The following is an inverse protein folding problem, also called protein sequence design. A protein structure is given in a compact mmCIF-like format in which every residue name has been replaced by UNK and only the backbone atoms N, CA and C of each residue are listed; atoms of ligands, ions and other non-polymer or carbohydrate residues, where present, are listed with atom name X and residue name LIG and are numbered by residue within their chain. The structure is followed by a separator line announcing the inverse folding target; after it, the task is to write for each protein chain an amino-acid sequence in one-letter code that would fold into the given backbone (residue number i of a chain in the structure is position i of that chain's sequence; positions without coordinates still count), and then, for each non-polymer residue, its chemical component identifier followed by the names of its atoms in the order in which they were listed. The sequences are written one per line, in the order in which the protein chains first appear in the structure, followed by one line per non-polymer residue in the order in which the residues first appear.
data_IF_401563249293
#
_entry.id   IF_401563249293
#
_cell.length_a   1.000
_cell.length_b   1.000
_cell.length_c   1.000
_cell.angle_alpha   90.00
_cell.angle_beta   90.00
_cell.angle_gamma   90.00
#
_symmetry.space_group_name_H-M   'P 1'
#
loop_
_entity.id
_entity.type
_entity.pdbx_description
1 polymer ?
#
# COMPACT_ATOMS: atom_id res chain seq x y z
N UNK A 1 -5.49 2.46 -24.59
CA UNK A 1 -4.24 1.33 -23.10
C UNK A 1 -5.48 1.31 -22.01
N UNK A 2 -5.18 0.13 -20.88
CA UNK A 2 -6.37 -0.10 -20.34
C UNK A 2 -6.51 1.31 -19.01
N UNK A 3 -8.09 1.66 -19.08
CA UNK A 3 -7.70 3.05 -18.40
C UNK A 3 -7.65 2.75 -17.11
N UNK A 4 -7.65 1.50 -16.26
CA UNK A 4 -7.04 1.22 -14.94
C UNK A 4 -5.38 1.51 -14.63
N UNK A 5 -4.75 0.60 -15.61
CA UNK A 5 -3.23 1.11 -15.91
C UNK A 5 -3.11 2.78 -16.23
N UNK A 6 -3.63 3.16 -17.21
CA UNK A 6 -3.28 4.61 -17.21
C UNK A 6 -3.65 5.48 -16.24
N UNK A 7 -4.57 5.11 -15.21
CA UNK A 7 -5.10 6.21 -13.71
C UNK A 7 -3.38 5.48 -12.76
N UNK A 8 -3.22 3.75 -12.62
CA UNK A 8 -2.00 3.41 -11.94
C UNK A 8 -0.79 4.11 -12.91
N UNK A 9 -0.47 4.51 -13.81
CA UNK A 9 1.05 5.47 -14.19
C UNK A 9 1.02 6.40 -13.90
N UNK A 10 -0.55 7.47 -14.13
CA UNK A 10 -0.13 8.82 -13.74
C UNK A 10 -0.44 8.54 -12.23
N UNK A 11 -0.47 8.13 -11.30
CA UNK A 11 -0.28 8.08 -10.08
C UNK A 11 1.06 7.80 -9.86
N UNK A 12 1.77 6.92 -10.50
CA UNK A 12 3.02 6.63 -10.63
C UNK A 12 4.13 7.82 -10.89
N UNK A 13 4.05 8.55 -11.82
CA UNK A 13 4.44 9.69 -12.31
C UNK A 13 4.19 10.71 -11.51
N UNK A 14 2.94 11.14 -10.81
CA UNK A 14 3.06 12.00 -10.06
C UNK A 14 4.01 12.02 -8.94
N UNK A 15 3.93 10.59 -8.51
CA UNK A 15 5.32 10.34 -7.30
C UNK A 15 6.51 11.01 -8.19
N UNK A 16 6.96 10.29 -8.97
CA UNK A 16 8.38 10.57 -9.70
C UNK A 16 8.63 12.27 -10.04
N UNK A 17 7.65 13.12 -10.19
CA UNK A 17 7.44 14.01 -9.73
C UNK A 17 7.79 15.03 -8.25
N UNK A 18 6.59 14.49 -7.66
CA UNK A 18 7.31 14.69 -5.88
C UNK A 18 8.69 14.32 -5.41
N UNK A 19 9.23 13.37 -6.00
CA UNK A 19 10.82 12.69 -5.85
C UNK A 19 11.61 13.78 -6.65
N UNK A 20 11.49 14.54 -7.51
CA UNK A 20 12.31 15.40 -8.18
C UNK A 20 12.19 16.77 -7.35
N UNK A 21 11.00 17.04 -6.83
CA UNK A 21 10.73 18.57 -6.00
C UNK A 21 11.33 17.99 -4.77
N UNK A 22 10.79 17.68 -3.91
CA UNK A 22 11.27 16.95 -2.58
C UNK A 22 13.02 17.29 -2.31
N UNK A 23 13.92 17.02 -3.49
CA UNK A 23 14.96 17.10 -3.54
C UNK A 23 15.84 18.64 -4.14
N UNK A 24 14.77 19.66 -4.61
CA UNK A 24 14.91 20.65 -4.86
C UNK A 24 14.76 21.88 -4.13
N UNK A 25 16.17 22.15 -3.51
CA UNK A 25 16.00 23.43 -2.42
C UNK A 25 14.87 24.60 -2.60
N UNK A 26 13.88 25.16 -2.06
CA UNK A 26 13.05 25.77 -2.45
C UNK A 26 11.65 25.47 -3.09
N UNK A 27 11.58 24.35 -3.11
CA UNK A 27 10.81 23.50 -3.50
C UNK A 27 9.52 22.85 -2.67
N UNK A 28 9.88 23.22 -1.34
CA UNK A 28 9.24 22.58 -0.46
C UNK A 28 7.60 22.02 -0.40
N UNK A 29 7.08 23.63 -0.61
CA UNK A 29 5.63 23.81 -0.91
C UNK A 29 5.04 22.76 -1.91
N UNK A 30 6.07 22.95 -3.16
CA UNK A 30 5.40 22.53 -4.81
C UNK A 30 5.43 20.63 -4.50
N UNK A 31 6.63 20.14 -3.54
CA UNK A 31 6.88 18.99 -3.44
C UNK A 31 5.73 18.04 -1.93
N UNK A 32 4.89 19.04 -1.35
CA UNK A 32 3.93 18.67 -0.55
C UNK A 32 2.57 18.24 -1.60
N UNK A 33 2.51 19.23 -2.60
CA UNK A 33 1.31 19.61 -3.07
C UNK A 33 1.26 18.63 -4.12
N UNK A 34 2.86 18.03 -4.96
CA UNK A 34 2.52 17.28 -5.53
C UNK A 34 2.57 15.61 -4.88
N UNK A 35 3.34 15.31 -3.60
CA UNK A 35 3.20 14.29 -2.55
C UNK A 35 1.24 14.18 -3.06
N UNK A 36 0.82 14.94 -2.12
CA UNK A 36 -0.76 14.44 -2.17
C UNK A 36 -1.19 14.36 -3.59
N UNK A 37 -1.07 14.93 -4.49
CA UNK A 37 -1.52 15.12 -5.73
C UNK A 37 -1.29 13.14 -6.06
N UNK A 38 -0.13 12.71 -6.00
CA UNK A 38 -0.03 11.32 -5.95
C UNK A 38 -0.66 10.62 -5.04
N UNK A 39 -1.40 10.85 -4.00
CA UNK A 39 -1.71 9.86 -2.81
C UNK A 39 -3.48 10.03 -3.54
N UNK A 40 -3.73 11.46 -3.55
CA UNK A 40 -5.25 11.46 -4.57
C UNK A 40 -5.58 10.84 -5.95
N UNK A 41 -4.50 10.76 -6.33
CA UNK A 41 -4.72 9.99 -7.65
C UNK A 41 -4.98 8.25 -7.48
N UNK A 42 -3.84 7.99 -6.60
CA UNK A 42 -4.17 6.47 -5.98
C UNK A 42 -5.49 6.21 -5.20
N UNK A 43 -6.00 7.09 -3.98
CA UNK A 43 -7.21 6.88 -3.85
C UNK A 43 -8.43 6.87 -5.30
N UNK A 44 -8.19 7.71 -6.27
CA UNK A 44 -9.58 7.75 -7.15
C UNK A 44 -8.77 6.30 -7.65
N UNK A 45 -7.97 6.07 -8.27
CA UNK A 45 -7.62 5.04 -8.88
C UNK A 45 -8.60 3.63 -7.94
N UNK A 46 -8.16 3.49 -6.64
CA UNK A 46 -8.88 2.70 -5.85
C UNK A 46 -10.38 2.98 -5.44
N UNK A 47 -11.03 3.68 -5.63
CA UNK A 47 -12.46 4.32 -5.92
C UNK A 47 -12.66 3.87 -7.11
N UNK A 48 -12.05 4.24 -8.20
CA UNK A 48 -12.74 3.60 -9.86
C UNK A 48 -12.54 2.12 -9.91
N UNK A 49 -11.40 1.66 -8.88
CA UNK A 49 -11.49 -0.14 -9.25
C UNK A 49 -12.80 -0.88 -8.35
N UNK A 50 -13.08 -0.43 -7.70
CA UNK A 50 -13.91 -0.81 -6.49
C UNK A 50 -15.53 -0.64 -7.30
N UNK A 51 -15.97 0.60 -8.06
CA UNK A 51 -17.42 1.07 -8.23
C UNK A 51 -17.23 0.71 -9.66
N UNK A 52 -15.97 0.63 -10.93
CA UNK A 52 -16.44 0.66 -12.04
C UNK A 52 -15.37 -0.36 -12.98
N UNK A 53 -13.93 -0.64 -12.38
CA UNK A 53 -13.20 -1.29 -13.16
C UNK A 53 -12.83 -2.69 -12.73
N UNK A 54 -12.40 -3.08 -11.53
CA UNK A 54 -12.16 -4.11 -11.00
C UNK A 54 -11.14 -4.95 -11.64
N UNK A 55 -10.13 -3.76 -11.97
CA UNK A 55 -8.92 -4.87 -13.18
C UNK A 55 -7.96 -4.96 -11.97
N UNK A 56 -7.95 -4.78 -10.70
CA UNK A 56 -6.84 -4.98 -9.57
C UNK A 56 -7.03 -5.47 -8.50
N UNK A 57 -8.31 -4.80 -7.74
CA UNK A 57 -8.99 -6.11 -6.81
C UNK A 57 -8.43 -4.78 -5.69
N UNK A 58 -8.18 -5.59 -4.55
CA UNK A 58 -7.71 -5.18 -3.18
C UNK A 58 -6.15 -5.24 -3.20
N UNK A 59 -5.69 -5.51 -3.93
CA UNK A 59 -4.34 -5.16 -4.17
C UNK A 59 -3.39 -3.97 -5.27
N UNK A 60 -2.53 -3.59 -4.53
CA UNK A 60 -2.12 -2.76 -5.39
C UNK A 60 -1.67 -3.05 -6.52
N UNK A 61 -1.68 -2.62 -8.03
CA UNK A 61 -1.03 -2.97 -9.21
C UNK A 61 0.34 -2.72 -8.77
N UNK A 62 1.33 -3.19 -9.57
CA UNK A 62 2.60 -4.23 -9.81
C UNK A 62 2.96 -2.79 -9.99
N UNK A 63 3.17 -1.55 -11.01
CA UNK A 63 3.45 -0.67 -10.73
C UNK A 63 4.13 0.31 -9.87
N UNK A 64 2.92 -0.14 -8.57
CA UNK A 64 3.17 0.59 -7.10
C UNK A 64 3.94 0.02 -6.28
N UNK A 65 3.76 -1.11 -6.67
CA UNK A 65 4.73 -1.84 -5.57
C UNK A 65 6.02 -1.62 -5.24
N UNK A 66 6.59 -0.62 -6.26
CA UNK A 66 7.66 -0.10 -6.40
C UNK A 66 7.66 1.46 -5.96
N UNK A 67 6.91 1.54 -5.21
CA UNK A 67 6.86 3.02 -4.27
C UNK A 67 6.40 2.34 -3.47
N UNK A 68 6.59 1.89 -2.11
CA UNK A 68 5.68 1.17 -0.93
C UNK A 68 4.73 2.28 -0.09
N UNK A 69 5.08 3.35 -0.29
CA UNK A 69 3.88 4.41 0.17
C UNK A 69 3.00 4.35 -0.86
N UNK A 70 2.58 4.59 -1.88
CA UNK A 70 1.41 4.72 -2.77
C UNK A 70 0.82 2.98 -3.05
N UNK A 71 1.59 2.36 -2.70
CA UNK A 71 0.92 0.80 -2.36
C UNK A 71 0.08 0.37 -1.74
N UNK A 72 0.54 1.17 -0.19
CA UNK A 72 -0.19 1.47 0.99
C UNK A 72 -1.60 2.01 0.93
N UNK A 73 -1.06 2.94 0.89
CA UNK A 73 -2.52 3.90 0.11
C UNK A 73 -3.44 3.29 -1.00
N UNK A 74 -2.64 2.91 -1.52
CA UNK A 74 -4.10 1.63 -2.47
C UNK A 74 -4.74 1.05 -1.97
N UNK A 75 -4.18 -0.25 -0.98
CA UNK A 75 -4.83 -1.38 -0.29
C UNK A 75 -5.61 -0.58 0.67
N UNK A 76 -5.42 0.07 1.42
CA UNK A 76 -5.99 0.77 2.24
C UNK A 76 -7.34 1.69 2.19
N UNK A 77 -7.16 2.52 0.79
CA UNK A 77 -8.12 3.12 -0.06
C UNK A 77 -9.22 2.11 -0.93
N UNK A 78 -8.58 1.00 -1.47
CA UNK A 78 -9.73 -0.19 -1.41
C UNK A 78 -10.55 -0.81 -0.77
N UNK A 79 -10.02 -1.33 0.57
CA UNK A 79 -10.26 -1.85 1.66
C UNK A 79 -11.64 -0.71 2.11
N UNK A 80 -11.57 0.10 2.47
CA UNK A 80 -12.41 1.86 2.94
C UNK A 80 -13.20 1.57 2.08
N UNK A 81 -13.13 1.76 0.65
CA UNK A 81 -14.27 2.13 -0.09
C UNK A 81 -15.16 0.67 -0.22
N UNK A 82 -14.73 -0.37 0.01
CA UNK A 82 -14.85 -1.54 -0.53
C UNK A 82 -15.73 -1.90 0.27
N UNK A 83 -15.72 -1.12 1.82
CA UNK A 83 -16.48 -1.78 2.86
C UNK A 83 -17.53 -0.57 2.85
N UNK A 84 -17.38 0.90 2.90
CA UNK A 84 -17.81 1.57 2.51
C UNK A 84 -19.02 1.40 1.52
N UNK A 85 -19.05 0.84 0.62
CA UNK A 85 -19.69 0.80 -0.85
C UNK A 85 -20.91 -0.27 -0.20
N UNK A 86 -20.34 -1.72 0.35
CA UNK A 86 -20.69 -2.60 0.64
C UNK A 86 -21.95 -2.82 1.45
N UNK A 87 -21.37 -1.65 2.60
CA UNK A 87 -22.54 -1.23 3.75
C UNK A 87 -23.41 -0.62 3.01
N UNK A 88 -23.06 0.46 2.46
CA UNK A 88 -24.01 1.62 2.10
C UNK A 88 -25.31 1.14 1.35
N UNK A 89 -24.65 0.00 0.36
CA UNK A 89 -25.81 -0.42 -0.32
C UNK A 89 -26.59 -1.52 0.39
N UNK A 90 -25.82 -2.52 1.35
CA UNK A 90 -27.06 -3.27 2.12
C UNK A 90 -27.56 -2.76 2.98
N UNK A 91 -27.39 -1.66 3.33
CA UNK A 91 -28.48 -0.89 4.15
C UNK A 91 -29.51 0.28 4.18
N UNK A 92 -29.29 0.35 2.10
CA UNK A 92 -30.39 0.68 1.92
C UNK A 92 -30.09 2.21 1.21
N UNK A 93 -28.86 2.96 2.14
CA UNK A 93 -28.46 3.97 1.57
C UNK A 93 -28.15 4.66 0.25
N UNK A 94 -27.97 3.41 -0.92
CA UNK A 94 -27.63 3.54 -1.93
C UNK A 94 -28.91 3.57 -2.72
N UNK A 95 -29.87 4.83 -2.98
CA UNK A 95 -31.39 4.72 -3.44
C UNK A 95 -31.39 4.00 -4.79
N UNK A 96 -29.52 4.09 -5.67
CA UNK A 96 -29.96 3.58 -6.87
C UNK A 96 -28.80 3.63 -7.53
N UNK A 97 -28.32 2.24 -7.52
CA UNK A 97 -26.40 2.12 -8.17
C UNK A 97 -26.36 2.74 -9.73
N UNK A 98 -26.02 3.70 -9.99
CA UNK A 98 -25.49 4.33 -11.43
C UNK A 98 -24.92 3.24 -12.38
N UNK A 99 -25.91 3.28 -13.48
CA UNK A 99 -25.53 2.64 -14.52
C UNK A 99 -24.30 2.14 -14.98
N UNK A 100 -23.50 2.41 -14.73
CA UNK A 100 -21.54 2.32 -14.91
C UNK A 100 -21.14 1.87 -13.33
N UNK A 101 -21.78 1.65 -12.34
CA UNK A 101 -21.47 1.15 -11.10
C UNK A 101 -21.54 -0.34 -10.84
N UNK A 102 -20.63 -1.29 -11.02
CA UNK A 102 -20.74 -2.36 -10.49
C UNK A 102 -21.55 -2.93 -9.21
N UNK A 103 -21.77 -3.94 -9.29
CA UNK A 103 -22.35 -4.28 -8.08
C UNK A 103 -21.56 -4.62 -6.39
N UNK A 104 -21.81 -4.29 -5.01
CA UNK A 104 -20.78 -4.08 -4.32
C UNK A 104 -20.11 -5.97 -4.28
N UNK A 105 -18.94 -5.70 -3.98
CA UNK A 105 -18.25 -6.70 -3.43
C UNK A 105 -18.46 -6.97 -1.45
N UNK A 106 -18.31 -8.07 -1.04
CA UNK A 106 -18.38 -8.29 0.02
C UNK A 106 -16.64 -7.97 0.72
N UNK A 107 -16.35 -7.62 1.83
CA UNK A 107 -15.05 -7.29 2.02
C UNK A 107 -14.36 -8.06 2.58
N UNK A 108 -13.09 -7.89 2.34
CA UNK A 108 -12.39 -9.71 2.50
C UNK A 108 -12.55 -10.04 4.21
N UNK A 109 -12.32 -11.09 4.36
CA UNK A 109 -12.45 -11.53 5.89
C UNK A 109 -11.39 -11.50 6.85
N UNK A 110 -10.27 -10.98 6.22
CA UNK A 110 -8.84 -10.04 6.61
C UNK A 110 -8.74 -9.32 5.81
N UNK A 111 -8.69 -7.57 6.12
CA UNK A 111 -8.94 -6.84 5.29
C UNK A 111 -6.95 -6.46 5.60
N UNK A 112 -6.55 -5.65 4.51
CA UNK A 112 -5.28 -5.26 4.40
C UNK A 112 -4.59 -4.71 6.03
N UNK A 113 -5.24 -3.74 6.60
CA UNK A 113 -4.75 -2.72 7.81
C UNK A 113 -5.18 -4.02 8.96
N UNK A 114 -5.75 -5.33 9.40
CA UNK A 114 -5.56 -6.02 10.21
C UNK A 114 -4.75 -7.14 9.45
N UNK A 115 -4.42 -7.18 8.53
CA UNK A 115 -3.20 -8.37 7.63
C UNK A 115 -1.91 -7.18 8.23
N UNK A 116 -1.79 -6.12 8.23
CA UNK A 116 -0.52 -5.73 8.33
C UNK A 116 -0.10 -5.67 9.99
N UNK A 117 -1.19 -5.45 11.06
CA UNK A 117 -1.06 -5.50 12.46
C UNK A 117 -0.39 -6.86 12.73
N UNK A 118 -1.62 -7.90 12.23
CA UNK A 118 -1.62 -9.72 12.55
C UNK A 118 0.21 -9.58 12.38
N UNK A 119 0.38 -9.19 10.60
CA UNK A 119 2.46 -9.23 10.78
C UNK A 119 3.00 -8.56 11.51
N UNK A 120 3.15 -7.77 11.70
CA UNK A 120 3.51 -6.85 13.09
C UNK A 120 4.08 -7.82 14.01
N UNK A 121 2.48 -8.34 14.46
CA UNK A 121 2.46 -8.68 15.75
C UNK A 121 3.31 -10.16 15.51
N UNK A 122 3.29 -10.40 14.97
CA UNK A 122 4.27 -11.75 14.63
C UNK A 122 5.70 -11.67 14.56
N UNK A 123 5.84 -10.40 14.10
CA UNK A 123 7.73 -10.17 14.27
C UNK A 123 8.26 -9.53 15.37
N UNK A 124 6.99 -9.12 16.45
CA UNK A 124 7.22 -8.93 17.62
C UNK A 124 7.19 -9.76 18.63
N UNK A 125 6.50 -10.72 18.08
CA UNK A 125 6.73 -12.27 19.03
C UNK A 125 8.21 -13.04 18.68
N UNK A 126 8.30 -12.95 17.27
CA UNK A 126 9.89 -13.34 17.38
C UNK A 126 10.94 -13.20 17.63
N UNK A 127 10.77 -11.78 17.84
CA UNK A 127 12.22 -10.28 18.29
C UNK A 127 11.95 -10.93 19.62
N UNK A 128 10.55 -11.21 20.13
CA UNK A 128 10.56 -10.62 21.85
C UNK A 128 10.96 -9.02 21.98
N UNK A 129 10.03 -8.25 21.05
CA UNK A 129 10.17 -6.83 21.33
C UNK A 129 9.03 -6.62 20.82
N UNK A 130 8.68 -5.16 20.87
CA UNK A 130 7.72 -4.10 21.28
C UNK A 130 7.11 -4.25 19.41
N UNK A 131 5.96 -3.98 19.70
CA UNK A 131 5.10 -3.23 17.97
C UNK A 131 6.08 -2.41 17.59
N UNK A 132 6.52 -1.45 18.43
CA UNK A 132 7.30 -0.22 17.42
C UNK A 132 8.19 -0.76 16.66
N UNK A 133 8.99 -1.52 17.41
CA UNK A 133 10.04 -2.74 16.95
C UNK A 133 9.95 -3.48 15.75
N UNK A 134 8.73 -3.65 15.54
CA UNK A 134 8.48 -5.01 14.77
C UNK A 134 7.66 -3.92 13.40
N UNK A 135 7.26 -2.87 13.54
CA UNK A 135 7.21 -1.72 12.51
C UNK A 135 8.01 -1.45 11.61
N UNK A 136 9.15 -1.37 12.56
CA UNK A 136 10.53 -0.94 12.06
C UNK A 136 10.87 -1.65 11.09
N UNK A 137 11.21 -3.22 11.56
CA UNK A 137 11.20 -4.16 10.85
C UNK A 137 10.53 -3.95 9.30
N UNK A 138 9.38 -4.61 9.37
CA UNK A 138 8.04 -4.70 8.27
C UNK A 138 8.35 -3.30 7.24
N UNK A 139 8.23 -1.83 7.75
CA UNK A 139 8.45 -0.99 7.22
C UNK A 139 9.77 -1.21 5.92
N UNK A 140 10.94 -1.80 7.01
CA UNK A 140 12.20 -1.26 6.52
C UNK A 140 12.36 -2.45 5.15
N UNK A 141 11.16 -3.32 5.20
CA UNK A 141 11.26 -4.41 3.80
C UNK A 141 9.98 -4.32 3.04
N UNK A 142 9.75 -3.38 2.80
CA UNK A 142 8.55 -2.93 1.95
C UNK A 142 8.22 -3.52 0.82
N UNK A 143 9.40 -4.39 0.02
CA UNK A 143 9.37 -5.14 -0.78
C UNK A 143 9.37 -6.51 -0.67
N UNK A 144 9.25 -7.26 0.58
CA UNK A 144 8.91 -8.41 1.03
C UNK A 144 7.61 -8.54 1.39
N UNK A 145 7.02 -6.89 2.09
CA UNK A 145 5.87 -7.24 2.93
C UNK A 145 4.59 -6.59 1.52
N UNK A 146 4.72 -6.02 0.17
CA UNK A 146 4.10 -5.93 -0.10
C UNK A 146 3.94 -7.27 -1.67
N UNK A 147 5.15 -7.52 -1.24
CA UNK A 147 5.30 -9.32 -2.08
C UNK A 147 4.09 -9.92 -1.68
N UNK A 148 4.14 -10.11 -0.25
CA UNK A 148 3.48 -11.03 0.62
C UNK A 148 2.07 -10.82 0.56
N UNK A 149 1.72 -9.23 0.73
CA UNK A 149 0.12 -9.10 0.64
C UNK A 149 -0.28 -9.88 -1.46
N UNK A 150 0.30 -9.29 -2.12
CA UNK A 150 -0.06 -9.47 -3.51
C UNK A 150 -0.03 -10.96 -3.30
N UNK A 151 1.29 -11.76 -2.92
CA UNK A 151 1.13 -13.12 -2.92
C UNK A 151 -0.58 -13.92 -2.02
N UNK A 152 -1.09 -13.28 -1.58
CA UNK A 152 -1.80 -13.61 -0.67
C UNK A 152 -1.13 -14.55 0.64
N UNK A 153 -0.17 -14.46 1.01
CA UNK A 153 0.53 -14.89 2.33
C UNK A 153 -0.22 -14.96 3.59
N UNK A 154 -0.47 -15.75 4.52
CA UNK A 154 -0.73 -15.95 5.98
C UNK A 154 -0.27 -15.05 6.65
N UNK A 155 -0.65 -14.09 7.30
CA UNK A 155 0.27 -12.73 8.27
C UNK A 155 1.48 -13.66 8.85
N UNK A 156 1.49 -14.86 9.44
CA UNK A 156 2.49 -15.29 10.09
C UNK A 156 3.73 -16.00 9.01
N UNK A 157 3.13 -16.32 7.69
CA UNK A 157 4.20 -16.39 6.47
C UNK A 157 4.42 -15.26 6.00
N UNK A 158 3.95 -14.29 6.32
CA UNK A 158 4.47 -12.56 5.69
C UNK A 158 5.71 -12.34 6.66
N UNK A 159 5.09 -11.92 7.96
CA UNK A 159 5.93 -11.94 9.27
C UNK A 159 7.62 -12.39 9.22
N UNK A 160 7.29 -14.13 8.67
CA UNK A 160 8.42 -14.73 9.10
C UNK A 160 9.38 -14.65 7.47
N UNK A 161 8.84 -14.22 6.16
CA UNK A 161 9.35 -13.60 5.11
C UNK A 161 10.00 -12.43 5.30
N UNK A 162 9.55 -11.71 6.00
CA UNK A 162 10.21 -10.12 6.52
C UNK A 162 11.03 -9.83 6.84
N UNK A 163 11.09 -11.01 8.06
CA UNK A 163 11.95 -11.04 9.25
C UNK A 163 13.57 -11.98 8.73
N UNK A 164 13.42 -12.32 7.67
CA UNK A 164 14.08 -13.71 7.03
C UNK A 164 14.87 -12.26 5.92
N UNK A 165 14.27 -11.57 5.56
CA UNK A 165 15.13 -10.38 4.53
C UNK A 165 16.02 -9.48 5.32
N UNK A 166 15.04 -8.88 6.40
CA UNK A 166 15.94 -8.02 7.45
C UNK A 166 17.03 -8.72 7.90
N UNK A 167 16.67 -9.65 8.46
CA UNK A 167 18.35 -10.72 8.97
C UNK A 167 19.08 -10.66 7.96
N UNK A 168 18.76 -11.13 6.79
CA UNK A 168 19.70 -11.39 6.21
C UNK A 168 20.41 -9.93 5.69
N UNK A 169 19.84 -8.89 5.37
CA UNK A 169 20.54 -7.51 5.14
C UNK A 169 21.02 -7.15 6.33
N UNK A 170 20.89 -7.48 7.58
CA UNK A 170 21.82 -7.15 9.24
C UNK A 170 23.02 -8.05 8.91
N UNK A 171 22.83 -9.20 8.43
CA UNK A 171 24.33 -9.96 8.44
C UNK A 171 24.77 -9.70 7.47
N UNK A 172 24.83 -9.16 6.69
CA UNK A 172 25.54 -8.23 5.18
C UNK A 172 25.74 -6.72 5.75
N UNK A 173 25.79 -6.10 6.81
CA UNK A 173 26.01 -5.16 8.07
C UNK A 173 27.40 -5.52 8.64
N UNK A 174 27.32 -6.63 8.26
CA UNK A 174 28.93 -6.97 9.18
C UNK A 174 30.52 -6.20 8.32
N UNK A 175 30.24 -5.73 6.58
CA UNK A 175 31.36 -5.60 6.55
C UNK A 175 31.22 -4.14 5.76
N UNK A 176 30.16 -2.96 5.73
CA UNK A 176 30.49 -2.04 5.37
C UNK A 176 29.20 -1.14 6.17
N UNK A 177 29.51 0.06 6.74
CA UNK A 177 28.42 1.05 6.78
C UNK A 177 27.05 1.48 6.27
N UNK A 178 26.43 1.31 6.97
CA UNK A 178 25.21 2.13 7.13
C UNK A 178 25.01 3.00 7.82
N UNK A 179 25.16 4.35 7.36
CA UNK A 179 25.30 5.48 7.53
C UNK A 179 24.41 6.28 6.08
N UNK A 180 23.72 5.84 5.85
CA UNK A 180 22.67 6.96 4.35
C UNK A 180 22.15 6.04 3.70
N UNK A 181 20.49 5.71 3.64
CA UNK A 181 19.90 5.33 2.30
C UNK A 181 18.57 5.59 2.52
N UNK A 182 17.95 6.20 3.68
CA UNK A 182 16.66 6.71 4.09
C UNK A 182 16.07 7.38 3.19
N UNK A 183 16.29 8.09 2.31
CA UNK A 183 15.55 8.73 1.98
C UNK A 183 15.84 8.76 -0.06
N UNK A 184 16.21 7.58 -0.54
CA UNK A 184 16.18 7.41 -1.97
C UNK A 184 14.38 6.65 -2.26
#
# INVERSE_FOLDING_TARGET
MNAAFEEALAARLLWGKYIVLARTEGCEEQAEQAEQAAIDAVHDLASNDVLKLRHYGPHAPMILQFVPHLADQYNMAHEHYTEAYYENFHKGFIGSIQADWLPPVKPLELPYTKWLVAVDQYIAEQLGGSFDDAGVVSYSQPRALMGAWSDRLAPEAAGAAVLAEYQAKQGHVGLADMSADWEC
#
